data_IF_962510775862
#
_entry.id   IF_962510775862
#
_cell.length_a   1.000
_cell.length_b   1.000
_cell.length_c   1.000
_cell.angle_alpha   90.00
_cell.angle_beta   90.00
_cell.angle_gamma   90.00
#
_symmetry.space_group_name_H-M   'P 1'
#
loop_
_entity.id
_entity.type
_entity.pdbx_description
1 polymer ?
#
# COMPACT_ATOMS: atom_id res chain seq x y z
N UNK A 1 -17.91 10.37 1.28
CA UNK A 1 -17.98 12.23 1.96
C UNK A 1 -16.36 12.61 1.32
N UNK A 2 -16.33 14.27 1.30
CA UNK A 2 -15.28 14.90 0.54
C UNK A 2 -14.04 14.84 1.58
N UNK A 3 -12.85 14.51 1.25
CA UNK A 3 -11.79 14.38 2.27
C UNK A 3 -11.57 15.71 2.83
N UNK A 4 -11.36 15.85 3.95
CA UNK A 4 -10.67 16.89 4.95
C UNK A 4 -10.04 17.99 4.28
N UNK A 5 -8.91 17.53 3.52
CA UNK A 5 -8.23 18.90 2.48
C UNK A 5 -8.61 18.49 0.80
N UNK A 6 -8.95 19.13 0.17
CA UNK A 6 -9.32 19.00 -1.59
C UNK A 6 -7.81 20.00 -1.59
N UNK A 7 -6.91 20.27 -2.37
CA UNK A 7 -5.50 20.63 -2.91
C UNK A 7 -6.39 21.81 -3.84
N UNK A 8 -5.78 23.06 -3.33
CA UNK A 8 -6.09 24.38 -4.05
C UNK A 8 -6.32 24.35 -5.01
N UNK A 9 -7.21 24.68 -6.02
CA UNK A 9 -7.60 24.94 -7.13
C UNK A 9 -8.41 23.67 -7.53
N UNK A 10 -8.56 22.39 -6.84
CA UNK A 10 -9.19 21.32 -7.41
C UNK A 10 -10.38 21.66 -6.70
N UNK A 11 -11.48 20.82 -7.33
CA UNK A 11 -13.00 20.64 -7.02
C UNK A 11 -12.85 19.24 -6.71
N UNK A 12 -13.90 18.45 -5.54
CA UNK A 12 -14.10 17.41 -5.42
C UNK A 12 -15.23 17.27 -6.15
N UNK A 13 -15.20 16.07 -7.28
CA UNK A 13 -16.25 15.90 -8.01
C UNK A 13 -15.85 14.19 -8.16
N UNK A 14 -16.78 13.61 -7.19
CA UNK A 14 -17.02 12.16 -7.32
C UNK A 14 -17.64 11.41 -8.65
N UNK A 15 -17.34 10.15 -8.68
CA UNK A 15 -18.04 9.43 -9.99
C UNK A 15 -19.89 9.46 -9.37
N UNK A 16 -20.33 9.66 -8.76
CA UNK A 16 -21.58 9.56 -8.38
C UNK A 16 -22.50 10.49 -8.52
N UNK A 17 -22.05 11.45 -9.03
CA UNK A 17 -22.11 13.19 -9.57
C UNK A 17 -22.37 12.29 -11.40
N UNK A 18 -23.16 13.42 -11.89
CA UNK A 18 -23.54 13.08 -13.55
C UNK A 18 -22.05 13.80 -14.05
N UNK A 19 -21.56 13.12 -14.96
CA UNK A 19 -20.45 12.55 -15.79
C UNK A 19 -21.14 12.56 -17.40
N UNK A 20 -19.50 12.91 -17.97
CA UNK A 20 -19.62 12.18 -19.32
C UNK A 20 -19.86 10.88 -19.55
N UNK A 21 -20.63 10.52 -20.77
CA UNK A 21 -20.56 8.98 -20.88
C UNK A 21 -19.50 8.71 -22.30
N UNK A 22 -18.69 7.37 -22.35
CA UNK A 22 -18.55 7.54 -23.47
C UNK A 22 -19.06 6.19 -24.49
N UNK A 23 -19.65 6.47 -25.43
CA UNK A 23 -20.14 5.74 -26.43
C UNK A 23 -19.36 5.19 -27.23
N UNK A 24 -19.59 3.70 -27.83
CA UNK A 24 -18.59 3.24 -29.10
C UNK A 24 -19.50 3.55 -30.13
N UNK A 25 -18.54 4.29 -31.35
CA UNK A 25 -19.31 4.23 -32.27
C UNK A 25 -18.31 4.14 -33.66
N UNK A 26 -18.40 2.46 -34.10
CA UNK A 26 -17.77 2.42 -35.05
C UNK A 26 -16.06 1.55 -34.41
N UNK A 27 -15.21 2.31 -35.00
CA UNK A 27 -13.86 2.17 -34.96
C UNK A 27 -13.74 3.12 -33.65
N UNK A 28 -14.01 4.24 -33.15
CA UNK A 28 -13.93 5.15 -32.20
C UNK A 28 -15.11 5.46 -31.06
N UNK A 29 -14.98 6.32 -30.67
CA UNK A 29 -15.45 6.70 -29.36
C UNK A 29 -16.63 8.03 -29.67
N UNK A 30 -17.46 8.09 -29.41
CA UNK A 30 -18.74 9.51 -29.34
C UNK A 30 -18.33 9.37 -27.24
N UNK A 31 -18.68 11.16 -27.02
CA UNK A 31 -18.85 11.17 -25.89
C UNK A 31 -20.07 12.15 -25.60
N UNK A 32 -21.29 12.10 -24.54
CA UNK A 32 -22.74 12.24 -24.40
C UNK A 32 -22.12 13.18 -22.76
N UNK A 33 -22.58 14.68 -22.84
CA UNK A 33 -22.48 15.28 -21.97
C UNK A 33 -23.22 14.87 -20.90
N UNK A 34 -23.90 15.12 -19.68
CA UNK A 34 -24.79 15.05 -18.46
C UNK A 34 -26.32 14.78 -19.19
N UNK A 35 -26.37 16.29 -19.81
CA UNK A 35 -27.58 16.28 -20.32
C UNK A 35 -28.00 15.82 -21.80
N UNK A 36 -27.27 15.04 -22.14
CA UNK A 36 -27.44 14.40 -23.19
C UNK A 36 -27.42 14.23 -24.72
N UNK A 37 -26.38 15.85 -24.39
CA UNK A 37 -25.60 16.79 -25.66
C UNK A 37 -24.34 15.47 -25.94
N UNK A 38 -24.58 15.55 -27.59
CA UNK A 38 -23.08 15.01 -28.02
C UNK A 38 -21.96 16.22 -28.06
N UNK A 39 -20.92 15.99 -27.56
CA UNK A 39 -19.55 16.50 -27.28
C UNK A 39 -19.21 16.25 -28.53
N UNK A 40 -18.78 17.73 -29.41
CA UNK A 40 -18.37 18.13 -30.69
C UNK A 40 -17.82 18.96 -30.50
N UNK A 41 -17.28 19.75 -29.36
CA UNK A 41 -15.94 20.64 -29.24
C UNK A 41 -15.01 19.75 -29.30
N UNK A 42 -13.96 20.32 -30.04
CA UNK A 42 -12.68 19.96 -30.30
C UNK A 42 -11.84 20.01 -29.03
N UNK A 43 -12.08 21.13 -28.39
CA UNK A 43 -10.63 21.34 -27.06
C UNK A 43 -11.37 20.22 -25.55
N UNK A 44 -12.64 19.97 -25.77
CA UNK A 44 -13.07 19.12 -24.93
C UNK A 44 -12.61 17.66 -25.25
N UNK A 45 -12.86 17.39 -26.51
CA UNK A 45 -12.56 15.89 -26.78
C UNK A 45 -11.38 15.62 -26.70
N UNK A 46 -9.87 16.69 -27.24
CA UNK A 46 -8.65 16.53 -26.88
C UNK A 46 -8.47 16.66 -25.03
N UNK A 47 -8.95 17.22 -24.99
CA UNK A 47 -9.35 16.86 -22.89
C UNK A 47 -9.03 15.37 -22.64
N UNK A 48 -10.66 14.76 -23.11
CA UNK A 48 -10.81 13.92 -22.58
C UNK A 48 -10.00 12.19 -23.45
N UNK A 49 -9.28 12.82 -24.65
CA UNK A 49 -8.92 12.16 -25.16
C UNK A 49 -7.28 11.65 -24.83
N UNK A 50 -6.58 13.13 -24.32
CA UNK A 50 -5.73 13.04 -23.13
C UNK A 50 -5.54 12.10 -22.17
N UNK A 51 -6.62 12.02 -21.16
CA UNK A 51 -7.04 11.27 -19.94
C UNK A 51 -6.50 9.66 -20.66
N UNK A 52 -6.32 9.37 -22.25
CA UNK A 52 -6.19 7.72 -22.01
C UNK A 52 -7.13 7.02 -21.67
N UNK A 53 -8.05 7.21 -21.51
CA UNK A 53 -8.84 6.17 -20.85
C UNK A 53 -8.84 4.50 -21.66
N UNK A 54 -8.17 3.30 -21.63
CA UNK A 54 -8.45 2.49 -22.72
C UNK A 54 -9.32 1.97 -23.11
N UNK A 55 -9.61 1.63 -24.53
CA UNK A 55 -10.18 1.47 -25.18
C UNK A 55 -11.26 0.15 -25.07
N UNK A 56 -10.49 -0.79 -24.31
CA UNK A 56 -11.59 -1.86 -23.98
C UNK A 56 -12.05 -2.04 -22.69
N UNK A 57 -11.96 -0.53 -22.18
CA UNK A 57 -12.72 -0.15 -21.31
C UNK A 57 -14.38 -0.04 -20.95
N UNK A 58 -15.28 -0.81 -20.63
CA UNK A 58 -16.55 -0.29 -19.84
C UNK A 58 -17.19 0.33 -19.25
N UNK A 59 -18.42 0.60 -19.33
CA UNK A 59 -18.72 1.66 -17.99
C UNK A 59 -17.98 2.82 -17.94
N UNK A 60 -17.86 3.62 -18.87
CA UNK A 60 -16.63 5.09 -18.81
C UNK A 60 -17.58 6.06 -18.39
N UNK A 61 -17.20 6.51 -16.91
CA UNK A 61 -18.16 7.82 -16.81
C UNK A 61 -16.25 9.11 -16.55
N UNK A 62 -16.44 9.98 -16.82
CA UNK A 62 -15.66 11.15 -17.57
C UNK A 62 -16.16 12.01 -16.54
N UNK A 63 -15.20 12.94 -15.97
CA UNK A 63 -16.05 14.37 -15.14
C UNK A 63 -15.92 15.44 -15.56
N UNK A 64 -17.03 16.49 -15.95
CA UNK A 64 -16.99 17.20 -16.90
C UNK A 64 -16.43 18.73 -16.01
N UNK A 65 -15.42 18.32 -15.28
CA UNK A 65 -15.05 19.51 -14.54
C UNK A 65 -13.50 19.31 -14.65
N UNK A 66 -12.54 20.13 -15.24
CA UNK A 66 -11.22 20.26 -15.80
C UNK A 66 -10.45 20.10 -14.45
N UNK A 67 -11.01 20.35 -13.43
CA UNK A 67 -10.25 20.72 -12.14
C UNK A 67 -10.95 19.71 -11.26
N UNK A 68 -11.87 18.76 -11.70
CA UNK A 68 -12.31 17.89 -10.68
C UNK A 68 -11.37 16.76 -10.22
N UNK A 69 -10.79 16.24 -9.04
CA UNK A 69 -9.87 15.29 -8.24
C UNK A 69 -9.74 13.97 -9.04
N UNK A 70 -10.98 13.54 -9.44
CA UNK A 70 -11.18 12.48 -9.93
C UNK A 70 -11.71 13.00 -12.06
N UNK A 71 -10.97 12.30 -12.83
CA UNK A 71 -10.88 12.79 -14.31
C UNK A 71 -11.86 12.12 -15.03
N UNK A 72 -11.51 10.38 -14.38
CA UNK A 72 -12.45 9.74 -14.93
C UNK A 72 -12.62 7.86 -14.69
N UNK A 73 -13.65 7.56 -14.64
CA UNK A 73 -13.53 5.68 -14.14
C UNK A 73 -14.08 5.25 -15.27
N UNK A 74 -13.85 3.73 -14.88
CA UNK A 74 -14.21 2.65 -15.91
C UNK A 74 -13.91 1.34 -15.47
N UNK A 75 -14.52 0.59 -16.19
CA UNK A 75 -14.59 -1.17 -15.84
C UNK A 75 -13.32 -1.93 -16.35
N UNK A 76 -12.43 -2.63 -16.12
CA UNK A 76 -11.25 -2.77 -17.19
C UNK A 76 -12.25 -4.48 -17.84
N UNK A 77 -11.10 -5.51 -18.52
CA UNK A 77 -11.43 -6.36 -19.21
C UNK A 77 -11.37 -7.40 -18.04
N UNK A 78 -11.22 -7.21 -16.60
CA UNK A 78 -11.65 -7.91 -15.52
C UNK A 78 -13.05 -7.69 -14.45
N UNK A 79 -13.34 -6.95 -15.37
CA UNK A 79 -14.66 -5.70 -14.23
C UNK A 79 -14.43 -5.15 -13.01
N UNK A 80 -12.82 -4.94 -13.42
CA UNK A 80 -12.21 -3.80 -11.68
C UNK A 80 -12.71 -2.64 -12.42
N UNK A 81 -13.08 -1.61 -11.18
CA UNK A 81 -13.37 -0.19 -11.90
C UNK A 81 -11.79 0.47 -11.18
N UNK A 82 -11.29 1.09 -12.37
CA UNK A 82 -10.27 1.63 -12.82
C UNK A 82 -10.46 3.08 -12.81
N UNK A 83 -9.78 3.77 -12.33
CA UNK A 83 -9.64 5.35 -11.71
C UNK A 83 -8.21 5.81 -12.39
N UNK A 84 -8.60 7.30 -12.82
CA UNK A 84 -7.62 8.33 -13.39
C UNK A 84 -8.08 9.84 -12.58
N UNK A 85 -7.32 9.94 -11.85
CA UNK A 85 -7.12 11.21 -11.14
C UNK A 85 -6.60 12.20 -11.58
N UNK A 86 -6.82 13.78 -11.19
CA UNK A 86 -6.32 14.72 -11.24
C UNK A 86 -4.20 14.84 -11.04
N UNK A 87 -3.75 15.19 -12.29
CA UNK A 87 -2.00 14.87 -11.43
C UNK A 87 -2.21 15.40 -10.36
N UNK A 88 -2.36 16.88 -10.38
CA UNK A 88 -2.33 17.65 -8.95
C UNK A 88 -2.85 17.26 -7.65
N UNK A 89 -3.85 16.10 -7.78
CA UNK A 89 -4.47 15.09 -6.87
C UNK A 89 -3.47 14.02 -6.59
N UNK A 90 -2.59 13.52 -7.41
CA UNK A 90 -1.74 12.48 -7.14
C UNK A 90 -0.88 13.09 -6.98
N UNK A 91 -0.23 14.25 -7.01
CA UNK A 91 1.02 14.63 -6.16
C UNK A 91 0.75 15.42 -5.19
N UNK A 92 -0.23 15.29 -4.35
CA UNK A 92 -0.74 16.12 -3.29
C UNK A 92 -1.15 14.71 -2.38
N UNK A 93 -1.59 13.49 -2.86
CA UNK A 93 -1.50 12.27 -1.89
C UNK A 93 -0.16 11.60 -1.77
N UNK A 94 0.45 11.86 -2.77
CA UNK A 94 1.35 11.82 -2.36
C UNK A 94 2.52 12.24 -1.74
N UNK A 95 2.61 13.55 -1.63
CA UNK A 95 3.01 14.30 -1.00
C UNK A 95 3.05 14.15 0.60
N UNK A 96 0.95 14.35 0.90
CA UNK A 96 1.05 13.72 2.02
C UNK A 96 1.53 12.47 2.36
N UNK A 97 1.44 11.32 1.98
CA UNK A 97 1.80 10.24 2.19
C UNK A 97 3.50 10.14 2.66
N UNK A 98 4.62 10.90 2.58
CA UNK A 98 5.41 11.21 2.55
C UNK A 98 5.65 11.65 3.87
N UNK A 99 5.38 12.89 4.42
CA UNK A 99 4.60 13.66 5.66
C UNK A 99 4.66 12.80 6.38
N UNK A 100 3.72 11.57 6.08
CA UNK A 100 3.46 10.49 7.30
C UNK A 100 4.33 9.79 7.92
N UNK A 101 5.38 9.36 6.67
CA UNK A 101 6.02 8.09 7.18
C UNK A 101 6.94 9.06 8.14
N UNK A 102 8.06 10.07 9.19
CA UNK A 102 8.18 10.21 10.03
C UNK A 102 7.30 9.52 11.35
N UNK A 103 6.05 9.74 11.35
CA UNK A 103 5.02 10.26 12.58
C UNK A 103 5.27 8.14 12.58
N UNK A 104 4.83 7.80 11.33
CA UNK A 104 4.47 5.78 10.93
C UNK A 104 6.12 5.60 11.85
N UNK A 105 7.26 6.37 11.70
CA UNK A 105 8.74 5.37 12.29
C UNK A 105 8.38 5.65 13.73
N UNK A 106 8.26 6.78 14.41
CA UNK A 106 8.62 7.29 15.54
C UNK A 106 7.24 6.12 16.66
N UNK A 107 5.69 5.89 15.77
CA UNK A 107 4.61 4.76 16.23
C UNK A 107 5.39 3.51 15.71
N UNK A 108 5.96 3.51 14.93
CA UNK A 108 6.59 1.49 14.68
C UNK A 108 6.99 1.09 16.35
N UNK A 109 7.70 1.07 17.35
CA UNK A 109 8.11 0.35 18.28
C UNK A 109 6.76 0.22 19.09
N UNK A 110 5.55 0.95 19.14
CA UNK A 110 4.13 0.71 20.13
C UNK A 110 3.46 -0.10 19.20
N UNK A 111 3.63 0.00 18.16
CA UNK A 111 3.12 -0.69 17.19
C UNK A 111 3.40 -2.70 17.39
N UNK A 112 4.62 -2.38 17.01
CA UNK A 112 5.45 -3.60 17.54
C UNK A 112 5.38 -4.25 18.95
N UNK A 113 5.31 -3.61 20.03
CA UNK A 113 4.85 -3.93 21.41
C UNK A 113 3.41 -4.80 21.38
N UNK A 114 2.75 -3.48 20.40
CA UNK A 114 1.29 -4.13 20.36
C UNK A 114 1.40 -6.10 19.63
N UNK A 115 1.57 -6.03 18.52
CA UNK A 115 2.23 -7.04 17.55
C UNK A 115 2.83 -8.46 18.69
N UNK A 116 3.91 -7.78 19.56
CA UNK A 116 4.14 -8.89 20.26
C UNK A 116 3.29 -9.25 21.41
N UNK A 117 2.35 -8.06 22.14
CA UNK A 117 1.46 -8.93 22.98
C UNK A 117 0.77 -9.76 22.12
N UNK A 118 -0.05 -9.26 20.67
CA UNK A 118 -1.38 -9.96 20.19
C UNK A 118 -0.93 -11.23 19.83
N UNK A 119 0.66 -11.30 19.47
CA UNK A 119 1.10 -12.77 19.08
C UNK A 119 0.77 -13.99 20.69
N UNK A 120 0.78 -13.49 21.55
CA UNK A 120 0.81 -14.07 22.66
C UNK A 120 -1.07 -15.01 23.23
N UNK A 121 -1.38 -13.44 22.33
CA UNK A 121 -3.23 -14.00 22.37
C UNK A 121 -3.79 -15.60 22.62
N UNK A 122 -4.91 -15.99 22.81
CA UNK A 122 -5.48 -16.80 22.76
C UNK A 122 -5.48 -17.22 21.15
N UNK A 123 -5.65 -18.44 21.16
CA UNK A 123 -5.96 -19.20 19.80
C UNK A 123 -7.76 -19.00 19.55
N UNK A 124 -7.59 -18.68 18.11
CA UNK A 124 -8.82 -18.20 17.91
C UNK A 124 -9.48 -16.86 18.16
N UNK A 125 -8.47 -15.83 19.03
CA UNK A 125 -8.89 -14.72 19.45
C UNK A 125 -8.85 -13.33 18.14
N UNK A 126 -9.79 -12.14 18.28
CA UNK A 126 -8.98 -11.38 16.60
C UNK A 126 -7.89 -10.81 17.11
N UNK A 127 -7.51 -10.22 18.10
CA UNK A 127 -6.19 -9.88 18.23
C UNK A 127 -4.54 -10.68 17.58
N UNK A 128 -4.83 -12.09 18.33
CA UNK A 128 -3.98 -12.93 17.35
C UNK A 128 -4.21 -12.68 16.27
N UNK A 129 -5.37 -12.89 15.51
CA UNK A 129 -5.44 -12.92 13.94
C UNK A 129 -4.79 -11.53 13.20
N UNK A 130 -4.95 -10.48 13.97
CA UNK A 130 -4.51 -9.25 13.59
C UNK A 130 -2.80 -9.21 13.94
N UNK A 131 -2.58 -9.72 15.04
CA UNK A 131 -0.94 -9.37 15.08
C UNK A 131 -0.07 -9.99 14.18
N UNK A 132 -0.97 -11.85 13.78
CA UNK A 132 -0.02 -12.02 12.85
C UNK A 132 0.16 -11.60 11.84
N UNK A 133 -1.17 -11.07 10.70
CA UNK A 133 -1.20 -10.45 9.91
C UNK A 133 0.01 -9.43 9.87
N UNK A 134 -0.20 -8.35 11.05
CA UNK A 134 0.74 -7.09 10.76
C UNK A 134 2.29 -7.80 11.16
N UNK A 135 2.64 -8.69 11.94
CA UNK A 135 3.86 -9.66 11.62
C UNK A 135 4.52 -9.54 10.39
N UNK A 136 3.45 -10.47 9.32
CA UNK A 136 3.69 -10.47 8.22
C UNK A 136 4.25 -9.15 7.34
N UNK A 137 3.18 -8.64 7.82
CA UNK A 137 3.28 -6.95 6.76
C UNK A 137 4.69 -6.33 7.07
N UNK A 138 4.92 -6.44 8.63
CA UNK A 138 6.02 -5.73 8.95
C UNK A 138 7.78 -6.45 8.46
N UNK A 139 7.89 -7.92 8.78
CA UNK A 139 8.69 -8.91 8.77
C UNK A 139 8.83 -8.99 7.20
N UNK A 140 7.90 -9.92 6.38
CA UNK A 140 8.04 -10.11 5.28
C UNK A 140 7.33 -9.19 3.90
N UNK A 141 7.14 -7.67 4.77
CA UNK A 141 7.01 -6.55 3.65
C UNK A 141 5.99 -7.44 2.91
N UNK A 142 4.52 -8.04 3.14
CA UNK A 142 3.42 -8.71 2.55
C UNK A 142 2.27 -7.43 2.00
N UNK A 143 1.76 -7.44 1.19
CA UNK A 143 0.36 -6.29 1.08
C UNK A 143 -0.16 -7.31 2.14
N UNK A 144 -1.58 -6.25 2.46
CA UNK A 144 -2.80 -6.67 3.43
C UNK A 144 -3.66 -8.08 2.93
N UNK A 145 -3.71 -7.67 1.60
CA UNK A 145 -4.66 -8.41 1.07
C UNK A 145 -5.73 -8.07 0.79
N UNK A 146 -6.65 -8.49 -0.08
CA UNK A 146 -8.01 -8.10 -0.49
C UNK A 146 -9.05 -9.34 -1.18
N UNK A 147 -9.94 -9.15 -1.67
CA UNK A 147 -11.10 -10.09 -1.64
C UNK A 147 -10.46 -11.01 -3.24
N UNK A 148 -9.54 -10.67 -3.65
CA UNK A 148 -9.35 -11.68 -5.33
C UNK A 148 -8.46 -12.56 -4.80
N UNK A 149 -9.10 -13.80 -5.01
CA UNK A 149 -8.67 -15.10 -5.31
C UNK A 149 -7.11 -15.58 -5.89
N UNK A 150 -6.78 -15.23 -6.74
CA UNK A 150 -5.80 -15.15 -7.54
C UNK A 150 -4.53 -14.52 -6.87
N UNK A 151 -4.64 -13.98 -5.69
CA UNK A 151 -3.60 -12.94 -5.36
C UNK A 151 -3.85 -13.05 -3.84
N UNK A 152 -2.55 -13.38 -3.07
CA UNK A 152 -2.63 -13.26 -1.44
C UNK A 152 -1.83 -12.32 -1.16
N UNK A 153 -2.65 -11.94 0.17
CA UNK A 153 -1.55 -10.99 1.10
C UNK A 153 -1.99 -11.75 2.69
N UNK A 154 -1.63 -10.94 3.51
CA UNK A 154 -1.75 -11.54 4.70
C UNK A 154 -2.74 -11.93 5.25
N UNK A 155 -3.65 -11.02 5.12
CA UNK A 155 -5.30 -11.54 5.28
C UNK A 155 -5.56 -12.77 4.68
N UNK A 156 -4.75 -13.09 3.65
CA UNK A 156 -5.59 -13.90 2.40
C UNK A 156 -4.51 -15.44 2.76
N UNK A 157 -3.59 -15.54 3.49
CA UNK A 157 -2.22 -16.06 3.22
C UNK A 157 -3.08 -17.61 3.87
N UNK A 158 -2.84 -18.80 3.14
CA UNK A 158 -3.36 -20.02 3.88
C UNK A 158 -2.31 -20.72 4.16
N UNK A 159 -2.87 -21.98 5.41
CA UNK A 159 -1.67 -22.80 5.62
C UNK A 159 -0.97 -22.98 4.93
N UNK A 160 -1.49 -23.68 3.83
CA UNK A 160 -0.37 -24.56 2.78
C UNK A 160 0.76 -23.51 2.49
N UNK A 161 0.22 -22.22 2.23
CA UNK A 161 1.73 -21.57 1.92
C UNK A 161 2.49 -20.80 3.28
N UNK A 162 2.37 -21.42 4.19
CA UNK A 162 3.24 -21.53 5.25
C UNK A 162 3.90 -22.55 6.25
N UNK A 163 4.79 -22.83 5.90
CA UNK A 163 5.91 -23.71 6.68
C UNK A 163 6.63 -23.52 7.78
N UNK A 164 6.48 -24.15 9.18
CA UNK A 164 6.83 -23.72 10.51
C UNK A 164 8.12 -25.07 10.74
N UNK A 165 9.31 -24.47 11.14
CA UNK A 165 10.57 -25.42 11.44
C UNK A 165 10.90 -25.25 12.58
N UNK A 166 10.67 -25.14 13.94
CA UNK A 166 11.15 -24.44 14.83
C UNK A 166 10.83 -23.06 15.20
N UNK A 167 11.96 -22.60 14.54
CA UNK A 167 11.64 -20.95 14.86
C UNK A 167 11.62 -20.10 13.14
N UNK A 168 11.85 -20.97 12.42
CA UNK A 168 12.34 -20.50 10.75
C UNK A 168 10.36 -20.82 10.82
N UNK A 169 10.30 -19.65 9.75
CA UNK A 169 9.17 -19.52 9.13
C UNK A 169 9.19 -19.27 7.58
N UNK A 170 8.88 -20.46 6.76
CA UNK A 170 8.84 -20.69 5.60
C UNK A 170 7.50 -20.17 5.07
N UNK A 171 7.33 -18.99 3.65
CA UNK A 171 6.46 -18.57 3.35
C UNK A 171 6.40 -19.12 1.50
N UNK A 172 5.78 -19.23 1.15
CA UNK A 172 5.32 -19.32 -0.30
C UNK A 172 3.86 -19.03 -1.05
N UNK A 173 4.51 -17.94 -1.54
CA UNK A 173 2.82 -17.66 -2.15
C UNK A 173 2.93 -17.20 -3.21
N UNK A 174 1.17 -16.84 -4.21
CA UNK A 174 1.49 -16.14 -5.12
C UNK A 174 0.73 -14.28 -5.08
N UNK A 175 1.93 -13.59 -4.92
CA UNK A 175 1.31 -12.07 -4.91
C UNK A 175 1.06 -11.52 -5.79
N UNK A 176 0.32 -10.08 -6.00
CA UNK A 176 -0.40 -8.97 -6.48
C UNK A 176 0.10 -9.30 -8.40
N UNK A 177 -0.33 -9.80 -8.86
CA UNK A 177 0.08 -10.06 -10.42
C UNK A 177 0.70 -11.48 -11.05
N UNK A 178 0.58 -12.27 -10.52
CA UNK A 178 0.61 -13.65 -10.24
C UNK A 178 1.97 -14.09 -10.10
N UNK A 179 2.66 -12.92 -9.17
CA UNK A 179 4.11 -13.23 -8.87
C UNK A 179 4.24 -14.90 -7.63
N UNK A 180 5.45 -15.73 -8.30
CA UNK A 180 5.24 -16.45 -6.93
C UNK A 180 6.35 -15.99 -5.98
N UNK A 181 6.54 -15.98 -4.97
CA UNK A 181 7.02 -14.82 -3.96
C UNK A 181 7.67 -16.11 -2.72
N UNK A 182 8.91 -15.92 -2.27
CA UNK A 182 9.67 -17.05 -1.27
C UNK A 182 9.97 -15.57 -0.64
N UNK A 183 9.64 -16.27 0.69
CA UNK A 183 10.44 -15.58 2.48
C UNK A 183 10.57 -16.33 3.27
N UNK A 184 11.74 -16.15 3.82
CA UNK A 184 12.60 -17.48 5.19
C UNK A 184 12.42 -16.36 6.18
N UNK A 185 11.60 -16.42 7.22
CA UNK A 185 11.81 -15.42 8.44
C UNK A 185 12.72 -16.16 9.41
N UNK A 186 13.29 -15.79 10.41
CA UNK A 186 14.04 -16.98 11.97
C UNK A 186 12.69 -15.61 12.61
N UNK A 187 11.80 -16.29 13.03
CA UNK A 187 10.68 -15.53 14.45
C UNK A 187 10.18 -16.56 15.29
N UNK A 188 10.59 -17.05 16.13
CA UNK A 188 9.84 -17.86 16.98
C UNK A 188 8.65 -17.52 17.48
N UNK A 189 8.43 -16.21 17.41
CA UNK A 189 7.13 -16.15 18.45
C UNK A 189 5.61 -16.21 16.75
N UNK A 190 6.40 -15.31 15.84
CA UNK A 190 5.60 -15.81 14.44
C UNK A 190 5.18 -17.75 14.48
N UNK A 191 5.83 -18.17 14.55
CA UNK A 191 5.64 -19.47 14.25
C UNK A 191 5.02 -20.57 15.98
N UNK A 192 5.31 -20.34 16.60
CA UNK A 192 4.28 -20.76 17.70
C UNK A 192 2.80 -19.89 17.82
N UNK A 193 2.51 -18.41 17.24
CA UNK A 193 1.27 -18.17 16.88
C UNK A 193 0.65 -19.05 15.61
N UNK A 194 1.59 -18.88 14.61
CA UNK A 194 0.70 -19.80 13.25
C UNK A 194 1.40 -21.39 13.81
N UNK A 195 1.63 -22.10 14.64
CA UNK A 195 1.45 -23.54 14.70
C UNK A 195 -0.15 -23.12 15.94
N UNK A 196 -0.32 -22.63 17.13
CA UNK A 196 -1.54 -22.43 17.56
C UNK A 196 -3.05 -21.91 16.68
N UNK A 197 -2.71 -21.64 15.53
CA UNK A 197 -3.83 -21.13 14.38
C UNK A 197 -3.70 -22.02 13.20
N UNK A 198 -2.85 -23.10 13.54
CA UNK A 198 -2.79 -24.17 12.95
C UNK A 198 -3.63 -25.09 13.53
N UNK A 199 -3.98 -25.08 14.31
CA UNK A 199 -5.11 -25.92 14.95
C UNK A 199 -6.78 -25.66 15.07
N UNK A 200 -7.02 -24.47 14.52
CA UNK A 200 -8.46 -23.86 14.31
C UNK A 200 -8.77 -24.56 12.67
N UNK A 201 -9.98 -24.98 12.92
CA UNK A 201 -10.16 -25.40 11.78
C UNK A 201 -10.23 -24.19 10.25
N UNK A 202 -10.14 -24.74 9.14
CA UNK A 202 -10.24 -23.77 7.88
C UNK A 202 -8.67 -23.49 7.33
N UNK A 203 -8.77 -23.23 5.94
CA UNK A 203 -7.53 -22.94 5.16
C UNK A 203 -6.44 -21.28 5.41
N UNK A 204 -7.30 -19.97 5.96
CA UNK A 204 -6.75 -19.12 5.87
C UNK A 204 -6.11 -18.71 7.19
N UNK A 205 -5.03 -18.50 7.51
CA UNK A 205 -3.58 -17.91 8.60
C UNK A 205 -4.95 -17.28 9.31
N UNK A 206 -5.10 -15.90 8.95
CA UNK A 206 -5.89 -14.94 9.31
C UNK A 206 -7.69 -15.11 9.71
N UNK A 207 -7.31 -16.16 10.72
CA UNK A 207 -8.82 -16.76 11.32
C UNK A 207 -9.17 -16.31 12.50
N UNK A 208 -10.23 -16.30 13.05
CA UNK A 208 -10.92 -15.92 14.25
C UNK A 208 -11.91 -16.55 14.79
N UNK A 209 -12.76 -16.89 15.83
CA UNK A 209 -13.74 -17.23 16.35
C UNK A 209 -14.51 -16.38 17.25
N UNK A 210 -15.91 -15.70 16.37
CA UNK A 210 -16.83 -15.06 16.78
C UNK A 210 -17.01 -15.94 18.41
N UNK A 211 -18.14 -15.13 19.15
CA UNK A 211 -18.74 -15.60 20.70
C UNK A 211 -19.27 -16.51 20.39
N UNK A 212 -20.44 -16.69 19.02
CA UNK A 212 -20.92 -17.78 18.66
C UNK A 212 -20.21 -18.98 18.36
N UNK A 213 -18.92 -19.30 18.40
CA UNK A 213 -17.92 -20.07 18.03
C UNK A 213 -17.84 -20.55 16.35
N UNK A 214 -18.47 -19.34 15.62
CA UNK A 214 -18.34 -19.50 14.03
C UNK A 214 -17.06 -18.85 13.62
N UNK A 215 -16.39 -19.54 12.81
CA UNK A 215 -14.85 -18.88 12.49
C UNK A 215 -15.70 -17.87 11.16
N UNK A 216 -14.65 -16.46 11.81
CA UNK A 216 -14.47 -15.24 11.12
C UNK A 216 -13.20 -15.33 10.18
N UNK A 217 -13.05 -14.51 8.97
CA UNK A 217 -12.06 -14.29 8.45
C UNK A 217 -11.47 -12.43 8.53
N UNK A 218 -10.27 -12.62 9.13
CA UNK A 218 -9.92 -10.98 9.09
C UNK A 218 -9.73 -10.69 7.80
N UNK A 219 -10.19 -9.22 7.66
CA UNK A 219 -10.77 -8.00 6.63
C UNK A 219 -9.52 -7.47 6.70
N UNK A 220 -9.25 -6.77 5.41
CA UNK A 220 -8.00 -5.63 5.10
C UNK A 220 -8.01 -4.17 6.32
N UNK A 221 -9.63 -4.03 6.98
CA UNK A 221 -10.71 -2.94 6.94
C UNK A 221 -10.19 -2.90 8.60
N UNK A 222 -9.85 -4.27 9.51
CA UNK A 222 -9.51 -4.54 10.58
C UNK A 222 -8.10 -4.38 10.97
N UNK A 223 -7.31 -4.74 10.11
CA UNK A 223 -5.95 -4.17 10.25
C UNK A 223 -5.51 -2.74 10.12
N UNK A 224 -6.43 -2.01 9.07
CA UNK A 224 -6.28 -0.56 8.85
C UNK A 224 -6.47 -0.01 9.84
N UNK A 225 -7.40 -0.20 10.81
CA UNK A 225 -8.08 -0.03 12.06
C UNK A 225 -7.32 0.11 13.35
N UNK A 226 -7.06 -0.73 13.36
CA UNK A 226 -5.96 -1.42 14.38
C UNK A 226 -4.53 -0.25 14.25
N UNK A 227 -4.02 0.16 12.90
CA UNK A 227 -2.62 0.59 12.75
C UNK A 227 -3.25 2.15 12.85
N UNK A 228 -4.45 2.78 12.56
CA UNK A 228 -4.95 3.67 12.82
C UNK A 228 -5.33 4.37 14.29
N UNK A 229 -5.30 3.15 15.26
CA UNK A 229 -5.78 2.98 16.59
C UNK A 229 -3.90 3.60 17.50
N UNK A 230 -2.84 2.24 16.56
CA UNK A 230 -1.88 2.95 17.50
C UNK A 230 -0.71 4.33 16.59
N UNK A 231 -1.60 4.23 15.40
CA UNK A 231 -0.42 5.28 14.61
C UNK A 231 -0.74 6.51 14.73
N UNK A 232 -2.00 7.04 14.47
CA UNK A 232 -2.82 7.74 14.11
C UNK A 232 -3.78 8.08 12.65
N UNK A 233 -4.58 8.68 12.30
CA UNK A 233 -5.23 8.59 11.41
C UNK A 233 -4.47 8.54 10.07
N UNK A 234 -4.98 7.50 9.12
CA UNK A 234 -4.07 7.58 7.95
C UNK A 234 -3.12 6.37 7.43
N UNK A 235 -2.43 5.73 8.78
CA UNK A 235 -1.78 5.13 8.83
C UNK A 235 -2.61 3.71 8.77
N UNK A 236 -1.82 2.80 7.56
CA UNK A 236 -2.29 1.59 7.46
C UNK A 236 -1.50 0.69 6.55
N UNK A 237 -1.53 -0.63 6.01
CA UNK A 237 -0.93 -1.31 5.95
C UNK A 237 -0.20 -0.97 5.03
N UNK A 238 -0.48 -0.05 3.72
CA UNK A 238 0.94 0.39 2.68
C UNK A 238 1.06 1.14 3.37
N UNK A 239 1.47 2.08 4.37
CA UNK A 239 2.42 2.74 5.32
C UNK A 239 3.96 1.84 5.33
N UNK A 240 3.79 0.88 6.09
CA UNK A 240 4.68 -0.20 6.81
C UNK A 240 5.26 -0.65 5.09
N UNK A 241 4.57 -0.37 3.74
CA UNK A 241 5.77 -1.16 2.36
C UNK A 241 6.42 0.13 2.23
N UNK A 242 5.76 1.33 2.34
CA UNK A 242 6.49 2.59 2.13
C UNK A 242 7.81 2.64 2.86
N UNK A 243 7.32 2.20 4.43
CA UNK A 243 8.64 2.13 5.46
C UNK A 243 9.22 1.48 4.91
N UNK A 244 8.94 -0.14 4.61
CA UNK A 244 10.33 -0.99 4.69
C UNK A 244 11.01 -0.48 2.73
N UNK A 245 10.34 0.23 2.30
CA UNK A 245 11.13 0.22 0.58
C UNK A 245 11.69 1.01 1.27
N UNK A 246 11.71 2.74 1.52
CA UNK A 246 12.40 3.45 2.22
C UNK A 246 13.24 2.99 2.95
N UNK A 247 13.49 1.91 3.88
CA UNK A 247 14.54 1.48 4.73
C UNK A 247 15.70 0.83 3.91
N UNK A 248 14.89 0.02 3.05
CA UNK A 248 15.72 -0.92 1.95
C UNK A 248 16.90 -0.23 1.22
N UNK A 249 15.88 0.87 0.79
CA UNK A 249 16.69 2.01 0.03
C UNK A 249 17.67 2.51 0.92
N UNK A 250 17.61 3.41 1.91
CA UNK A 250 18.35 3.85 2.65
C UNK A 250 19.67 3.17 2.85
N UNK A 251 19.29 1.42 3.59
CA UNK A 251 20.60 0.80 4.06
C UNK A 251 21.30 0.67 2.58
N UNK A 252 20.64 0.15 1.58
CA UNK A 252 21.79 0.11 0.11
C UNK A 252 22.19 1.42 -0.24
N UNK A 253 21.74 3.12 0.38
CA UNK A 253 22.38 4.00 0.20
C UNK A 253 23.56 4.44 1.36
N UNK A 254 23.48 3.72 2.30
CA UNK A 254 24.50 3.61 3.27
C UNK A 254 25.63 3.03 3.52
N UNK A 255 25.40 1.95 2.66
CA UNK A 255 26.37 0.90 2.42
C UNK A 255 27.01 0.91 1.17
N UNK A 256 27.22 1.76 0.41
CA UNK A 256 27.41 1.80 -0.74
C UNK A 256 28.11 2.92 -0.86
N UNK A 257 29.69 3.09 -1.43
CA UNK A 257 30.36 4.16 -1.84
C UNK A 257 30.11 5.20 -2.46
N UNK A 258 29.47 4.99 -4.19
CA UNK A 258 28.71 6.13 -4.80
C UNK A 258 27.39 5.61 -4.95
N UNK A 259 26.25 5.63 -3.85
CA UNK A 259 24.97 5.62 -3.74
C UNK A 259 24.08 5.91 -5.10
N UNK A 260 23.52 5.09 -5.45
CA UNK A 260 23.13 5.32 -7.16
C UNK A 260 21.34 4.89 -7.05
N UNK A 261 20.66 5.81 -7.61
CA UNK A 261 18.87 5.71 -7.46
C UNK A 261 18.59 4.43 -7.78
N UNK A 262 19.38 3.74 -9.03
CA UNK A 262 19.06 2.29 -9.67
C UNK A 262 19.35 1.45 -8.44
N UNK A 263 20.31 1.47 -7.66
CA UNK A 263 21.01 0.13 -6.43
C UNK A 263 19.77 0.36 -5.54
N UNK A 264 19.36 1.76 -4.71
CA UNK A 264 18.32 2.37 -3.77
C UNK A 264 16.82 1.19 -4.88
N UNK A 265 16.53 1.52 -5.65
CA UNK A 265 15.53 1.13 -6.12
C UNK A 265 15.26 -0.63 -6.20
N UNK A 266 16.51 -1.08 -6.85
CA UNK A 266 16.18 -2.61 -6.58
C UNK A 266 16.32 -3.46 -4.92
N UNK A 267 17.46 -2.93 -4.78
CA UNK A 267 16.81 -3.03 -2.79
C UNK A 267 15.97 -2.82 -2.21
N UNK A 268 14.78 -2.07 -2.46
CA UNK A 268 13.51 -1.79 -2.39
C UNK A 268 13.11 -2.71 -2.90
N UNK A 269 12.79 -2.82 -4.30
CA UNK A 269 11.93 -4.00 -4.82
C UNK A 269 12.16 -5.53 -4.19
N UNK A 270 13.35 -5.75 -4.22
CA UNK A 270 13.40 -6.50 -3.67
C UNK A 270 13.23 -7.01 -2.47
N UNK A 271 13.18 -6.17 -1.45
CA UNK A 271 12.18 -6.45 -0.03
C UNK A 271 10.85 -6.34 -0.52
N UNK A 272 10.23 -5.67 -1.39
CA UNK A 272 8.49 -5.19 -1.55
C UNK A 272 8.18 -6.82 -2.75
N UNK A 273 8.82 -7.72 -3.13
CA UNK A 273 8.66 -8.08 -4.38
C UNK A 273 8.04 -7.25 -5.31
N UNK A 274 8.34 -6.22 -5.82
CA UNK A 274 7.95 -5.84 -6.53
C UNK A 274 8.90 -5.29 -8.03
N UNK A 275 8.57 -4.42 -8.76
CA UNK A 275 9.82 -4.28 -10.00
C UNK A 275 10.46 -2.94 -9.67
N UNK A 276 11.82 -2.69 -9.92
CA UNK A 276 12.31 -1.50 -9.26
C UNK A 276 12.02 0.12 -9.66
N UNK A 277 11.07 0.05 -10.74
CA UNK A 277 10.43 1.09 -11.44
C UNK A 277 9.10 1.70 -10.38
N UNK A 278 8.35 0.38 -9.87
CA UNK A 278 7.15 0.75 -8.92
C UNK A 278 7.76 0.82 -7.43
N UNK A 279 9.04 0.25 -6.66
CA UNK A 279 9.59 0.94 -5.84
C UNK A 279 9.55 2.18 -5.58
N UNK A 280 11.09 2.36 -6.63
CA UNK A 280 11.24 4.13 -6.58
C UNK A 280 10.21 5.02 -6.47
N UNK A 281 8.86 4.69 -7.22
CA UNK A 281 7.80 6.06 -7.70
C UNK A 281 6.76 6.07 -6.46
N UNK A 282 6.81 4.53 -5.81
CA UNK A 282 5.46 4.46 -5.07
C UNK A 282 5.53 3.85 -3.24
N UNK A 283 7.37 3.90 -3.26
CA UNK A 283 7.76 2.92 -2.13
C UNK A 283 8.74 3.65 -1.22
N UNK A 284 9.74 4.89 -1.78
CA UNK A 284 11.10 5.12 -1.65
C UNK A 284 10.90 6.61 -1.65
N UNK A 285 10.82 7.13 -0.07
CA UNK A 285 10.97 8.43 0.10
C UNK A 285 11.95 9.39 -0.01
N UNK A 286 11.19 10.78 -1.45
CA UNK A 286 12.30 11.05 -1.95
C UNK A 286 13.20 11.91 -1.09
N UNK A 287 13.83 11.82 0.24
CA UNK A 287 14.80 12.03 0.47
C UNK A 287 15.95 11.05 0.66
N UNK A 288 15.47 9.78 0.60
CA UNK A 288 15.99 8.85 0.36
C UNK A 288 16.68 8.98 -1.07
N UNK A 289 16.04 9.00 -1.94
CA UNK A 289 16.43 9.04 -3.39
C UNK A 289 17.43 10.57 -3.52
N UNK A 290 17.34 11.67 -2.80
CA UNK A 290 18.50 12.57 -3.07
C UNK A 290 19.88 12.35 -2.57
N UNK A 291 19.99 11.03 -1.64
CA UNK A 291 21.23 10.37 -1.42
C UNK A 291 22.47 10.13 -2.36
N UNK A 292 21.71 9.64 -3.48
CA UNK A 292 21.98 9.53 -4.91
C UNK A 292 23.02 10.96 -5.30
N UNK A 293 22.88 12.25 -4.90
CA UNK A 293 23.10 13.28 -5.19
C UNK A 293 23.94 14.14 -4.66
N UNK A 294 23.67 13.88 -3.25
CA UNK A 294 24.56 14.40 -2.39
C UNK A 294 24.29 13.28 -0.96
N UNK A 295 25.70 12.24 -1.03
CA UNK A 295 25.83 11.36 -0.07
C UNK A 295 25.98 11.62 1.18
N UNK A 296 25.27 12.50 2.18
CA UNK A 296 25.82 12.93 3.46
C UNK A 296 25.72 11.99 4.08
N UNK A 297 27.00 11.11 4.62
CA UNK A 297 26.72 10.18 5.28
C UNK A 297 26.27 10.21 6.69
N UNK A 298 26.40 11.38 7.35
CA UNK A 298 26.72 12.10 8.72
C UNK A 298 25.51 12.67 8.85
N UNK A 299 25.27 12.81 10.60
CA UNK A 299 24.55 14.21 10.77
C UNK A 299 23.12 13.74 11.56
N UNK A 300 22.98 12.56 11.40
CA UNK A 300 21.27 12.02 11.31
C UNK A 300 21.61 11.14 13.22
N UNK A 301 21.36 11.98 13.69
CA UNK A 301 21.82 11.61 15.57
C UNK A 301 20.17 12.08 16.19
N UNK A 302 20.15 10.59 17.03
CA UNK A 302 18.55 10.85 17.78
C UNK A 302 17.82 10.07 17.19
N UNK A 303 16.57 9.79 16.95
CA UNK A 303 15.12 9.57 16.77
C UNK A 303 14.96 8.79 17.72
N UNK A 304 13.63 7.57 17.40
CA UNK A 304 12.80 6.76 18.95
C UNK A 304 13.18 5.70 19.35
N UNK A 305 13.48 5.47 20.53
CA UNK A 305 13.97 4.60 21.01
C UNK A 305 13.59 3.20 20.96
N UNK A 306 13.64 2.30 20.76
CA UNK A 306 13.15 0.77 20.26
C UNK A 306 13.52 1.01 18.76
N UNK A 307 13.59 1.05 18.08
CA UNK A 307 14.57 1.15 16.32
C UNK A 307 15.47 0.69 16.52
N UNK A 308 16.20 0.04 15.25
CA UNK A 308 17.17 0.05 14.84
C UNK A 308 18.11 1.11 14.46
N UNK A 309 18.91 1.25 14.26
CA UNK A 309 20.54 2.25 13.92
C UNK A 309 20.03 3.05 12.76
N UNK A 310 19.35 1.65 11.60
CA UNK A 310 18.97 2.40 10.08
C UNK A 310 17.74 3.28 10.02
N UNK A 311 16.55 2.32 11.00
CA UNK A 311 15.77 2.77 11.31
C UNK A 311 15.39 4.39 11.83
N UNK A 312 16.04 4.94 13.24
CA UNK A 312 16.28 5.96 13.62
C UNK A 312 16.36 6.76 12.80
N UNK A 313 17.63 6.55 12.01
CA UNK A 313 18.36 7.75 11.05
C UNK A 313 17.21 7.87 9.78
N UNK A 314 16.61 7.23 9.52
CA UNK A 314 15.64 6.92 8.56
C UNK A 314 14.59 7.91 8.79
N UNK A 315 14.05 7.91 10.02
CA UNK A 315 13.05 8.45 10.44
C UNK A 315 13.62 10.21 10.84
N UNK A 316 14.82 10.44 11.19
CA UNK A 316 16.08 11.43 11.05
C UNK A 316 15.81 12.47 9.95
N UNK A 317 16.65 11.49 8.83
CA UNK A 317 16.29 11.66 7.26
C UNK A 317 15.04 12.44 7.20
N UNK A 318 13.81 11.76 7.14
CA UNK A 318 12.56 12.08 7.00
C UNK A 318 11.43 13.30 7.54
N UNK A 319 12.10 13.78 8.75
CA UNK A 319 11.90 14.72 9.21
C UNK A 319 12.19 15.77 8.62
N UNK A 320 13.34 15.44 8.15
CA UNK A 320 14.40 17.12 7.44
C UNK A 320 13.64 17.45 6.08
N UNK A 321 13.02 16.31 5.42
CA UNK A 321 12.60 17.02 4.46
C UNK A 321 10.99 18.20 3.81
N UNK A 322 11.73 19.07 3.00
CA UNK A 322 10.67 19.59 3.20
C UNK A 322 9.72 19.95 2.31
N UNK A 323 9.60 18.84 1.29
CA UNK A 323 9.07 19.00 -0.23
C UNK A 323 9.89 18.95 -1.24
N UNK A 324 8.94 18.52 -2.07
CA UNK A 324 10.06 18.66 -3.30
C UNK A 324 9.20 19.41 -4.51
#
# INVERSE_FOLDING_TARGET
MPPEQVPQGLVWYPADRPGIRRERRGRGFSYVAPDGTRIDDRVERTRIEKLAVPPAYEDVWISPRRRGHLQATGLDVKRRRQYRYHPDWTAARAEKKWHLLPAFGRALPDIRDWIESGLKAPAGSPDLAVAVALRLIDRASMRVGGDSESARGAVTLQRRDAKVDGGRVTLDWIAKGGRKTHKELTDRRLARALHRIGELPGARLATWLGDDGERRFLRSEAVNERLAALAGTGMTAKTFRTWNGSLAAFEAAMEAENPTVSAMAEAAAERLHNTPAIARESYVHPAVLALAEAPHRGGWRGGPRGLDGAERRLVVLAEGWQGG
#
